data_IF_409481967624
#
_entry.id   IF_409481967624
#
_cell.length_a   1.000
_cell.length_b   1.000
_cell.length_c   1.000
_cell.angle_alpha   90.00
_cell.angle_beta   90.00
_cell.angle_gamma   90.00
#
_symmetry.space_group_name_H-M   'P 1'
#
loop_
_entity.id
_entity.type
_entity.pdbx_description
1 polymer ?
#
# COMPACT_ATOMS: atom_id res chain seq x y z
N UNK A 1 -12.86 21.84 14.80
CA UNK A 1 -12.44 20.17 13.53
C UNK A 1 -13.55 19.80 12.56
N UNK A 2 -13.12 19.37 11.85
CA UNK A 2 -14.06 19.57 9.94
C UNK A 2 -13.49 18.50 9.33
N UNK A 3 -13.92 18.20 7.70
CA UNK A 3 -13.76 17.54 7.24
C UNK A 3 -11.96 17.51 6.27
N UNK A 4 -11.41 18.35 6.55
CA UNK A 4 -10.57 18.95 6.25
C UNK A 4 -9.42 19.16 7.40
N UNK A 5 -9.68 18.88 8.60
CA UNK A 5 -9.18 19.34 9.74
C UNK A 5 -8.90 18.77 10.98
N UNK A 6 -7.42 18.34 11.33
CA UNK A 6 -7.43 17.22 12.11
C UNK A 6 -7.63 17.69 13.69
N UNK A 7 -7.69 19.12 13.99
CA UNK A 7 -7.32 19.54 15.22
C UNK A 7 -5.95 19.66 16.20
N UNK A 8 -4.79 19.61 15.30
CA UNK A 8 -3.89 19.31 15.93
C UNK A 8 -3.31 20.72 16.38
N UNK A 9 -2.64 21.08 17.28
CA UNK A 9 -1.80 22.30 17.85
C UNK A 9 -0.58 22.18 16.78
N UNK A 10 0.19 23.57 16.77
CA UNK A 10 1.53 23.75 16.16
C UNK A 10 2.26 23.39 16.26
N UNK A 11 2.63 22.89 17.81
CA UNK A 11 3.46 22.30 18.70
C UNK A 11 3.48 20.47 18.51
N UNK A 12 2.22 19.96 17.87
CA UNK A 12 2.13 18.35 17.77
C UNK A 12 2.54 18.48 16.50
N UNK A 13 2.18 19.49 15.34
CA UNK A 13 2.87 18.74 13.99
C UNK A 13 3.76 17.94 13.63
N UNK A 14 5.05 18.07 14.34
CA UNK A 14 5.95 17.08 14.73
C UNK A 14 6.40 15.60 15.39
N UNK A 15 4.91 15.65 16.33
CA UNK A 15 4.51 14.48 16.77
C UNK A 15 5.37 13.16 16.23
N UNK A 16 5.97 11.67 16.17
CA UNK A 16 6.28 11.14 16.08
C UNK A 16 6.16 9.83 17.25
N UNK A 17 6.13 8.64 17.00
CA UNK A 17 6.23 7.27 17.87
C UNK A 17 6.83 6.08 17.31
N UNK A 18 7.39 5.68 18.36
CA UNK A 18 8.67 4.25 18.13
C UNK A 18 8.05 3.38 18.05
N UNK A 19 8.01 1.72 17.48
CA UNK A 19 7.48 0.95 18.16
C UNK A 19 8.61 -0.46 17.54
N UNK A 20 8.53 -1.74 18.04
CA UNK A 20 9.26 -2.87 17.71
C UNK A 20 8.14 -3.91 16.50
N UNK A 21 8.62 -4.08 16.04
CA UNK A 21 7.96 -5.11 14.82
C UNK A 21 8.31 -6.57 14.86
N UNK A 22 7.55 -7.62 14.74
CA UNK A 22 8.12 -9.14 14.02
C UNK A 22 9.32 -9.51 13.98
N UNK A 23 9.71 -8.34 12.68
CA UNK A 23 11.38 -8.35 12.30
C UNK A 23 12.23 -8.49 13.01
N UNK A 24 12.06 -8.32 14.31
CA UNK A 24 12.81 -7.44 15.77
C UNK A 24 13.59 -5.84 15.27
N UNK A 25 12.96 -5.59 14.17
CA UNK A 25 13.09 -4.23 14.06
C UNK A 25 12.25 -2.92 14.70
N UNK A 26 13.26 -1.59 15.20
CA UNK A 26 12.26 -0.40 15.60
C UNK A 26 11.92 0.75 14.17
N UNK A 27 10.63 0.52 14.49
CA UNK A 27 9.97 1.79 13.54
C UNK A 27 9.60 3.04 14.03
N UNK A 28 9.65 4.03 13.71
CA UNK A 28 9.02 5.42 13.73
C UNK A 28 8.08 5.81 13.03
N UNK A 29 6.93 6.13 13.31
CA UNK A 29 5.87 6.94 12.86
C UNK A 29 5.47 8.34 13.11
N UNK A 30 5.37 8.90 11.52
CA UNK A 30 5.05 10.23 12.17
C UNK A 30 3.31 10.73 11.78
N UNK A 31 2.74 12.16 11.78
CA UNK A 31 1.34 11.88 10.96
C UNK A 31 2.14 11.76 9.37
N UNK A 32 1.11 11.20 9.10
CA UNK A 32 0.98 11.28 7.70
C UNK A 32 1.33 9.52 6.98
N UNK A 33 2.25 8.27 7.90
CA UNK A 33 2.41 8.02 8.24
C UNK A 33 1.57 6.52 6.95
N UNK A 34 1.45 5.72 6.49
CA UNK A 34 0.66 4.83 6.28
C UNK A 34 0.76 3.58 7.01
N UNK A 35 -0.41 3.24 7.39
CA UNK A 35 -1.14 1.72 8.24
C UNK A 35 -1.03 0.77 7.15
N UNK A 36 -2.07 1.37 6.27
CA UNK A 36 -3.18 0.26 5.50
C UNK A 36 -2.80 0.90 3.88
N UNK A 37 -2.52 0.18 3.40
CA UNK A 37 -2.47 0.15 1.82
C UNK A 37 -3.03 -0.95 1.25
N UNK A 38 -4.30 -0.94 0.57
CA UNK A 38 -5.61 -1.52 0.06
C UNK A 38 -5.24 -0.85 -1.53
N UNK A 39 -5.77 -2.27 -2.20
CA UNK A 39 -6.45 -2.49 -3.52
C UNK A 39 -7.34 -2.91 -3.69
N UNK A 40 -8.57 -2.38 -3.26
CA UNK A 40 -9.97 -2.37 -3.13
C UNK A 40 -11.31 -1.95 -4.20
N UNK A 41 -12.61 -1.74 -3.74
CA UNK A 41 -13.34 -1.33 -4.62
C UNK A 41 -13.41 -2.38 -6.23
N UNK A 42 -14.72 -2.59 -6.53
CA UNK A 42 -15.42 -2.90 -7.95
C UNK A 42 -15.05 -1.55 -8.85
N UNK A 43 -14.88 -1.13 -8.67
CA UNK A 43 -15.05 -0.08 -9.54
C UNK A 43 -13.50 0.00 -10.63
N UNK A 44 -12.28 0.10 -9.62
CA UNK A 44 -10.91 0.42 -10.19
C UNK A 44 -10.42 -1.64 -10.37
N UNK A 45 -10.91 -2.85 -9.48
CA UNK A 45 -10.25 -3.70 -9.53
C UNK A 45 -11.25 -4.51 -10.31
N UNK A 46 -12.12 -4.12 -11.11
CA UNK A 46 -12.83 -4.46 -12.78
C UNK A 46 -12.03 -3.99 -13.34
N UNK A 47 -10.79 -3.04 -13.73
CA UNK A 47 -10.67 -1.78 -15.03
C UNK A 47 -9.32 -2.71 -15.10
N UNK A 48 -9.47 -3.56 -16.15
CA UNK A 48 -7.67 -4.22 -16.28
C UNK A 48 -6.20 -3.34 -16.37
N UNK A 49 -6.67 -2.10 -17.20
CA UNK A 49 -6.12 -1.17 -17.16
C UNK A 49 -4.84 -0.34 -16.55
N UNK A 50 -5.87 -0.15 -15.19
CA UNK A 50 -5.49 0.50 -14.06
C UNK A 50 -4.22 -0.78 -13.06
N UNK A 51 -5.49 -1.91 -12.99
CA UNK A 51 -4.62 -3.24 -12.79
C UNK A 51 -3.38 -3.83 -12.74
N UNK A 52 -2.92 -3.54 -14.51
CA UNK A 52 -2.10 -4.13 -15.10
C UNK A 52 -1.34 -2.71 -14.55
N UNK A 53 -1.20 -1.47 -14.70
CA UNK A 53 -0.20 -0.55 -14.76
C UNK A 53 0.21 -0.36 -13.01
N UNK A 54 -0.70 -0.94 -12.13
CA UNK A 54 -0.31 -1.14 -10.70
C UNK A 54 1.11 -2.31 -10.87
N UNK A 55 0.40 -3.23 -11.54
CA UNK A 55 1.70 -4.24 -11.53
C UNK A 55 2.93 -3.52 -12.26
N UNK A 56 2.62 -2.91 -13.53
CA UNK A 56 4.04 -2.80 -14.05
C UNK A 56 4.61 -2.10 -13.25
N UNK A 57 4.06 -1.04 -12.44
CA UNK A 57 4.43 0.20 -11.65
C UNK A 57 5.29 -1.09 -10.52
N UNK A 58 4.86 -1.78 -9.96
CA UNK A 58 5.43 -2.79 -8.63
C UNK A 58 6.71 -3.81 -9.62
N UNK A 59 6.58 -4.39 -10.59
CA UNK A 59 7.77 -4.95 -11.14
C UNK A 59 8.50 -3.66 -11.30
N UNK A 60 8.48 -2.38 -11.52
CA UNK A 60 9.62 -1.69 -11.35
C UNK A 60 10.51 -0.66 -10.30
N UNK A 61 9.60 -0.93 -9.47
CA UNK A 61 10.01 -1.03 -7.82
C UNK A 61 10.98 -1.79 -7.65
N UNK A 62 10.59 -3.13 -7.59
CA UNK A 62 10.98 -4.72 -6.88
C UNK A 62 12.31 -4.38 -7.81
N UNK A 63 12.28 -3.96 -9.60
CA UNK A 63 13.56 -4.09 -10.49
C UNK A 63 14.70 -3.15 -9.74
N UNK A 64 13.73 -1.96 -9.17
CA UNK A 64 14.92 -0.39 -8.74
C UNK A 64 15.16 -1.12 -7.19
N UNK A 65 15.10 -1.99 -6.61
CA UNK A 65 15.56 -2.44 -4.99
C UNK A 65 14.52 -2.09 -4.00
N UNK A 66 13.47 -1.42 -4.33
CA UNK A 66 12.13 -0.81 -3.62
C UNK A 66 11.73 -1.98 -2.90
N UNK A 67 11.06 -1.68 -1.73
CA UNK A 67 10.32 -2.68 -0.83
C UNK A 67 9.20 -1.90 0.09
N UNK A 68 8.50 -2.60 0.18
CA UNK A 68 7.24 -2.00 1.44
C UNK A 68 7.67 -2.30 2.79
N UNK A 69 7.51 -1.39 3.68
CA UNK A 69 7.90 -1.51 4.92
C UNK A 69 7.10 -2.80 5.91
N UNK A 70 7.68 -3.38 6.11
CA UNK A 70 7.10 -4.67 7.12
C UNK A 70 5.76 -4.77 7.85
N UNK A 71 5.69 -3.39 8.69
CA UNK A 71 4.73 -3.17 9.14
C UNK A 71 3.26 -2.86 8.83
N UNK A 72 3.34 -2.08 7.50
CA UNK A 72 1.91 -1.66 6.50
C UNK A 72 1.34 -2.55 5.98
N UNK A 73 0.09 -2.92 6.43
CA UNK A 73 -0.76 -3.90 6.55
C UNK A 73 -1.58 -4.02 4.99
N UNK A 74 -0.43 -4.31 3.65
CA UNK A 74 -1.27 -4.88 2.71
C UNK A 74 -2.35 -5.63 1.96
N UNK A 75 -3.07 -5.66 1.16
CA UNK A 75 -3.73 -5.87 0.73
C UNK A 75 -4.54 -5.72 -0.45
N UNK A 76 -5.17 -6.94 -1.55
CA UNK A 76 -5.56 -6.80 -2.87
C UNK A 76 -6.72 -7.76 -2.31
N UNK A 77 -7.84 -6.93 -3.11
CA UNK A 77 -8.87 -7.61 -3.49
C UNK A 77 -9.63 -8.03 -4.97
N UNK A 78 -9.65 -8.21 -5.49
CA UNK A 78 -9.62 -8.78 -7.35
C UNK A 78 -11.13 -8.49 -7.18
N UNK A 79 -11.53 -7.63 -8.18
CA UNK A 79 -12.89 -7.75 -8.49
C UNK A 79 -13.90 -8.29 -9.22
N UNK A 80 -12.99 -9.19 -10.09
CA UNK A 80 -13.57 -10.28 -10.76
C UNK A 80 -12.11 -11.62 -11.10
N UNK A 81 -12.26 -13.00 -11.29
CA UNK A 81 -11.84 -13.45 -11.60
C UNK A 81 -10.81 -13.45 -12.91
N UNK A 82 -11.58 -12.90 -13.37
CA UNK A 82 -10.59 -11.92 -14.75
C UNK A 82 -9.56 -11.47 -14.79
N UNK A 83 -9.58 -10.51 -13.48
CA UNK A 83 -8.43 -9.53 -12.62
C UNK A 83 -7.11 -10.65 -12.31
N UNK A 84 -7.68 -11.48 -11.46
CA UNK A 84 -6.93 -12.56 -11.22
C UNK A 84 -5.92 -13.25 -12.39
N UNK A 85 -6.85 -13.50 -12.87
CA UNK A 85 -6.27 -14.21 -14.83
C UNK A 85 -5.16 -13.38 -15.17
N UNK A 86 -5.37 -12.21 -15.78
CA UNK A 86 -4.44 -11.68 -16.34
C UNK A 86 -3.27 -10.97 -15.56
N UNK A 87 -3.11 -10.27 -13.67
CA UNK A 87 -2.09 -10.33 -13.06
C UNK A 87 -1.20 -11.48 -13.07
N UNK A 88 -1.98 -12.93 -12.88
CA UNK A 88 -1.45 -14.18 -13.07
C UNK A 88 -0.30 -14.39 -14.53
N UNK A 89 -1.12 -13.99 -15.21
CA UNK A 89 -0.73 -14.39 -16.68
C UNK A 89 0.54 -13.26 -16.65
N UNK A 90 0.76 -11.71 -16.74
CA UNK A 90 1.37 -10.71 -16.83
C UNK A 90 2.94 -11.28 -15.80
N UNK A 91 2.52 -12.05 -14.65
CA UNK A 91 3.75 -12.29 -13.32
C UNK A 91 3.78 -11.03 -12.82
N UNK A 92 2.37 -9.95 -12.90
CA UNK A 92 2.07 -8.99 -11.61
C UNK A 92 1.64 -9.12 -10.44
N UNK A 93 1.15 -10.71 -10.55
CA UNK A 93 0.49 -11.23 -8.91
C UNK A 93 1.08 -11.06 -7.77
N UNK A 94 2.09 -11.79 -7.73
CA UNK A 94 3.03 -11.80 -6.83
C UNK A 94 3.55 -10.62 -6.36
N UNK A 95 3.80 -9.43 -7.33
CA UNK A 95 4.07 -8.36 -6.77
C UNK A 95 3.18 -7.09 -6.26
N UNK A 96 1.92 -8.00 -6.27
CA UNK A 96 0.90 -6.80 -5.75
C UNK A 96 0.91 -7.57 -4.46
N UNK A 97 1.18 -8.36 -3.93
CA UNK A 97 0.84 -8.96 -2.38
C UNK A 97 2.19 -8.97 -1.86
N UNK A 98 2.77 -7.73 -2.30
CA UNK A 98 3.95 -7.08 -1.13
C UNK A 98 3.45 -5.96 -0.55
#
# INVERSE_FOLDING_TARGET
VGFKGYGLSPANLSASGSFSYSDGKTYTITHGSVIIAAITSCTNTSNPSVMLGAGLLAKKAVENGLSVLPYIKTSLSPGSGVVTYYLRVSRHLGLLYI
#
